data_IF_638586209595
#
_entry.id   IF_638586209595
#
_cell.length_a   1.000
_cell.length_b   1.000
_cell.length_c   1.000
_cell.angle_alpha   90.00
_cell.angle_beta   90.00
_cell.angle_gamma   90.00
#
_symmetry.space_group_name_H-M   'P 1'
#
loop_
_entity.id
_entity.type
_entity.pdbx_description
1 polymer ?
#
# COMPACT_ATOMS: atom_id res chain seq x y z
N UNK A 1 13.57 -25.69 5.96
CA UNK A 1 12.85 -23.94 6.10
C UNK A 1 12.63 -23.57 4.69
N UNK A 2 13.51 -23.53 3.57
CA UNK A 2 13.43 -23.48 2.19
C UNK A 2 12.08 -23.35 1.64
N UNK A 3 11.19 -24.94 1.49
CA UNK A 3 10.30 -25.51 0.84
C UNK A 3 9.15 -24.73 1.80
N UNK A 4 8.80 -24.46 2.94
CA UNK A 4 7.84 -23.89 3.87
C UNK A 4 7.89 -22.24 3.65
N UNK A 5 8.85 -21.64 3.07
CA UNK A 5 8.92 -20.18 2.91
C UNK A 5 8.28 -19.96 1.72
N UNK A 6 8.88 -20.85 0.52
CA UNK A 6 8.29 -20.43 -0.97
C UNK A 6 6.82 -21.04 -0.85
N UNK A 7 6.94 -22.14 0.23
CA UNK A 7 5.01 -22.50 0.36
C UNK A 7 3.95 -21.46 0.88
N UNK A 8 4.81 -20.52 1.90
CA UNK A 8 4.06 -19.35 2.89
C UNK A 8 4.06 -18.13 1.64
N UNK A 9 4.87 -18.05 1.25
CA UNK A 9 5.12 -16.75 0.47
C UNK A 9 5.02 -16.72 -0.94
N UNK A 10 4.01 -17.69 -1.48
CA UNK A 10 4.40 -18.24 -2.69
C UNK A 10 3.05 -16.78 -4.00
N UNK A 11 2.61 -16.33 -2.91
CA UNK A 11 1.18 -15.44 -3.40
C UNK A 11 2.56 -14.16 -4.16
N UNK A 12 2.96 -13.75 -2.90
CA UNK A 12 3.76 -12.55 -3.18
C UNK A 12 5.08 -12.72 -3.95
N UNK A 13 5.18 -13.63 -3.72
CA UNK A 13 6.41 -14.28 -5.07
C UNK A 13 6.06 -14.78 -6.41
N UNK A 14 4.53 -14.75 -6.73
CA UNK A 14 4.18 -14.97 -8.08
C UNK A 14 3.70 -13.60 -8.08
N UNK A 15 3.58 -13.14 -7.64
CA UNK A 15 3.42 -11.21 -7.74
C UNK A 15 4.32 -10.23 -7.88
N UNK A 16 5.40 -11.01 -7.63
CA UNK A 16 6.73 -10.24 -7.69
C UNK A 16 7.51 -10.49 -9.55
N UNK A 17 6.89 -12.20 -9.46
CA UNK A 17 7.34 -12.83 -10.75
C UNK A 17 6.59 -12.24 -12.13
N UNK A 18 5.21 -12.03 -11.87
CA UNK A 18 4.67 -11.37 -12.54
C UNK A 18 4.76 -10.55 -13.82
N UNK A 19 5.27 -9.12 -13.52
CA UNK A 19 5.79 -8.08 -13.61
C UNK A 19 7.55 -8.04 -14.19
N UNK A 20 8.01 -8.90 -15.01
CA UNK A 20 9.14 -8.79 -15.38
C UNK A 20 10.20 -8.51 -13.79
N UNK A 21 10.33 -8.88 -12.67
CA UNK A 21 10.57 -8.45 -12.01
C UNK A 21 11.05 -6.87 -11.45
N UNK A 22 10.48 -6.33 -12.28
CA UNK A 22 11.00 -4.68 -12.29
C UNK A 22 10.51 -3.66 -11.08
N UNK A 23 11.75 -4.37 -9.92
CA UNK A 23 11.17 -4.26 -8.72
C UNK A 23 11.94 -5.39 -7.39
N UNK A 24 12.06 -5.31 -6.16
CA UNK A 24 12.25 -6.11 -5.01
C UNK A 24 11.68 -6.95 -4.38
N UNK A 25 11.81 -8.07 -3.92
CA UNK A 25 10.95 -8.69 -2.72
C UNK A 25 11.65 -8.03 -1.49
N UNK A 26 10.63 -7.33 -0.51
CA UNK A 26 11.66 -7.13 1.08
C UNK A 26 11.00 -8.46 1.84
N UNK A 27 11.81 -8.75 2.97
CA UNK A 27 12.12 -9.63 3.71
C UNK A 27 11.86 -8.92 5.00
N UNK A 28 10.59 -8.42 5.70
CA UNK A 28 11.21 -7.99 7.44
C UNK A 28 10.92 -9.58 8.55
N UNK A 29 11.99 -9.40 9.10
CA UNK A 29 12.26 -10.86 10.42
C UNK A 29 12.62 -10.48 11.80
N UNK A 30 11.64 -11.21 12.65
CA UNK A 30 12.39 -11.10 14.17
C UNK A 30 13.34 -12.25 14.06
N UNK A 31 14.36 -12.19 14.65
CA UNK A 31 15.35 -13.51 14.81
C UNK A 31 16.62 -13.34 15.92
N UNK A 32 16.21 -14.10 16.63
CA UNK A 32 17.83 -14.32 17.60
C UNK A 32 18.85 -15.06 17.55
N UNK A 33 19.73 -15.49 18.66
CA UNK A 33 20.08 -16.82 18.76
C UNK A 33 20.32 -16.70 20.14
N UNK A 34 19.39 -18.25 19.97
CA UNK A 34 18.89 -19.46 21.30
C UNK A 34 20.42 -19.68 21.71
N UNK A 35 19.91 -20.22 22.88
CA UNK A 35 21.24 -20.78 24.15
C UNK A 35 22.54 -22.08 23.63
N UNK A 36 21.49 -22.50 22.55
CA UNK A 36 22.01 -24.07 21.98
C UNK A 36 22.70 -23.13 20.67
N UNK A 37 23.44 -21.66 20.91
CA UNK A 37 23.70 -20.97 19.70
C UNK A 37 23.54 -21.10 18.60
N UNK A 38 22.28 -21.66 17.91
CA UNK A 38 21.26 -21.41 16.79
C UNK A 38 20.49 -20.36 16.70
N UNK A 39 20.20 -19.95 15.30
CA UNK A 39 19.81 -18.68 14.93
C UNK A 39 18.64 -19.13 14.72
N UNK A 40 17.65 -18.93 15.01
CA UNK A 40 15.86 -18.67 15.23
C UNK A 40 15.25 -17.56 14.39
N UNK A 41 14.05 -17.95 13.35
CA UNK A 41 13.52 -16.45 13.32
C UNK A 41 12.20 -16.87 13.61
N UNK A 42 10.96 -15.79 14.52
CA UNK A 42 10.18 -16.04 15.24
C UNK A 42 8.68 -15.40 14.41
N UNK A 43 9.12 -14.46 13.54
CA UNK A 43 7.98 -13.61 12.66
C UNK A 43 8.59 -13.33 11.75
N UNK A 44 8.11 -13.46 10.50
CA UNK A 44 8.32 -13.07 9.18
C UNK A 44 7.30 -12.38 8.24
N UNK A 45 7.36 -11.20 7.28
CA UNK A 45 6.87 -10.86 6.42
C UNK A 45 7.13 -10.82 5.08
N UNK A 46 6.90 -10.83 4.04
CA UNK A 46 7.28 -10.68 2.84
C UNK A 46 6.71 -9.65 1.62
N UNK A 47 6.93 -9.20 1.40
CA UNK A 47 6.20 -8.22 0.12
C UNK A 47 7.47 -7.72 -1.29
N UNK A 48 6.19 -8.01 -2.37
CA UNK A 48 6.88 -6.77 -3.45
C UNK A 48 7.02 -5.91 -3.13
N UNK A 49 7.80 -4.97 -3.57
CA UNK A 49 8.57 -2.77 -3.75
C UNK A 49 8.62 -2.97 -5.22
N UNK A 50 7.71 -1.80 -5.17
CA UNK A 50 8.48 -0.98 -6.45
C UNK A 50 10.34 -0.71 -6.64
N UNK A 51 10.59 -0.27 -8.17
CA UNK A 51 12.24 0.04 -7.63
C UNK A 51 12.66 1.38 -6.96
N UNK A 52 11.73 2.29 -6.53
CA UNK A 52 11.44 3.29 -5.30
C UNK A 52 10.94 3.03 -3.78
N UNK A 53 11.28 1.29 -4.04
CA UNK A 53 11.18 0.22 -2.67
C UNK A 53 9.34 1.00 -2.30
N UNK A 54 8.80 0.98 -2.86
CA UNK A 54 7.56 1.03 -2.15
C UNK A 54 6.43 -0.11 -2.27
N UNK A 55 6.01 -1.06 -1.15
CA UNK A 55 5.19 -1.37 -1.27
C UNK A 55 4.47 -1.84 -1.85
N UNK A 56 3.63 -2.91 -2.69
CA UNK A 56 2.25 -3.10 -3.13
C UNK A 56 1.72 -4.41 -3.11
N UNK A 57 0.09 -5.00 -3.23
CA UNK A 57 -0.33 -6.15 -2.38
C UNK A 57 -1.24 -6.67 -3.85
N UNK A 58 -0.83 -5.80 -5.24
CA UNK A 58 -1.17 -6.10 -6.55
C UNK A 58 -0.69 -5.53 -7.43
N UNK A 59 -1.03 -6.25 -9.09
CA UNK A 59 -0.78 -5.50 -10.13
C UNK A 59 -1.57 -4.24 -10.20
N UNK A 60 -2.82 -4.07 -10.32
CA UNK A 60 -3.48 -2.28 -10.26
C UNK A 60 -2.69 -1.28 -9.16
N UNK A 61 -2.83 -2.59 -8.17
CA UNK A 61 -1.65 -1.08 -6.92
C UNK A 61 -0.81 -0.36 -7.45
N UNK A 62 0.74 -1.62 -8.23
CA UNK A 62 1.88 -1.19 -8.19
C UNK A 62 1.47 -0.34 -9.47
N UNK A 63 0.11 -0.27 -10.45
CA UNK A 63 0.25 0.69 -11.76
C UNK A 63 0.27 2.09 -11.26
N UNK A 64 -1.34 1.71 -9.96
CA UNK A 64 -1.30 3.62 -9.87
C UNK A 64 0.04 3.65 -8.79
N UNK A 65 0.60 3.03 -8.31
CA UNK A 65 2.20 3.70 -7.57
C UNK A 65 3.02 3.91 -8.69
N UNK A 66 3.11 3.41 -9.22
CA UNK A 66 4.51 3.77 -10.75
C UNK A 66 3.50 4.94 -11.32
N UNK A 67 2.81 5.06 -11.54
CA UNK A 67 2.22 6.18 -12.03
C UNK A 67 2.25 7.35 -11.33
N UNK A 68 1.93 7.65 -9.76
CA UNK A 68 2.24 8.70 -8.83
C UNK A 68 3.53 8.67 -9.05
N UNK A 69 4.83 8.14 -9.17
CA UNK A 69 5.63 8.13 -8.93
C UNK A 69 6.17 9.20 -9.96
N UNK A 70 5.77 8.07 -11.69
CA UNK A 70 6.00 8.77 -12.77
C UNK A 70 5.43 10.23 -13.04
N UNK A 71 4.20 10.73 -12.43
CA UNK A 71 3.74 11.91 -12.59
C UNK A 71 4.54 13.03 -11.40
N UNK A 72 5.71 12.46 -10.88
CA UNK A 72 6.21 13.18 -9.13
C UNK A 72 5.41 13.43 -8.11
N UNK A 73 3.77 12.96 -8.61
CA UNK A 73 3.38 13.31 -7.13
C UNK A 73 3.57 13.39 -5.83
N UNK A 74 2.99 14.10 -4.91
CA UNK A 74 3.65 14.12 -3.48
C UNK A 74 2.05 13.23 -2.97
N UNK A 75 2.49 12.13 -2.01
CA UNK A 75 1.40 11.27 -1.65
C UNK A 75 2.23 10.56 -0.37
N UNK A 76 1.14 9.58 0.35
CA UNK A 76 1.41 8.70 1.60
C UNK A 76 0.81 7.22 1.11
N UNK A 77 1.38 6.17 0.82
CA UNK A 77 1.45 4.72 0.41
C UNK A 77 0.38 4.60 1.92
N UNK A 78 -0.62 4.17 1.63
CA UNK A 78 -1.36 3.07 2.71
C UNK A 78 -0.78 1.85 2.93
N UNK A 79 -1.05 1.14 3.95
CA UNK A 79 -0.19 -0.56 3.91
C UNK A 79 -1.35 -0.98 4.90
N UNK A 80 -1.77 -2.11 4.78
CA UNK A 80 -2.56 -3.18 5.91
C UNK A 80 -1.30 -4.13 6.18
N UNK A 81 -1.25 -3.56 7.59
CA UNK A 81 -0.29 -3.99 8.44
C UNK A 81 -0.82 -4.86 9.39
N UNK A 82 -2.62 -4.21 9.90
CA UNK A 82 -2.67 -4.74 11.11
C UNK A 82 -4.24 -5.20 10.57
N UNK A 83 -4.82 -4.63 8.88
CA UNK A 83 -6.24 -4.58 8.51
C UNK A 83 -6.12 -5.59 7.63
N UNK A 84 -7.75 -6.45 7.85
CA UNK A 84 -8.01 -7.49 6.70
C UNK A 84 -8.74 -6.90 5.09
N UNK A 85 -7.92 -8.15 4.52
CA UNK A 85 -8.96 -7.64 3.08
C UNK A 85 -10.24 -7.27 2.61
N UNK A 86 -11.10 -7.85 3.80
CA UNK A 86 -12.44 -6.95 3.65
C UNK A 86 -12.66 -5.58 3.91
N UNK A 87 -11.45 -4.78 4.49
CA UNK A 87 -11.60 -3.78 5.03
C UNK A 87 -10.82 -2.84 3.81
N UNK A 88 -11.43 -1.48 3.33
CA UNK A 88 -10.98 -0.70 2.31
C UNK A 88 -9.73 0.02 3.25
N UNK A 89 -8.94 0.59 2.41
CA UNK A 89 -7.62 1.31 2.95
C UNK A 89 -7.23 1.92 1.16
N UNK A 90 -7.44 3.08 1.56
CA UNK A 90 -6.39 3.96 0.44
C UNK A 90 -5.28 3.77 -0.30
N UNK A 91 -4.79 2.65 -1.40
CA UNK A 91 -4.03 2.74 -1.48
C UNK A 91 -2.84 4.11 -1.53
N UNK A 92 -3.23 4.95 -2.20
CA UNK A 92 -2.40 6.09 -2.17
C UNK A 92 -3.03 7.31 -1.49
N UNK A 93 -3.09 8.26 -0.39
CA UNK A 93 -3.56 9.42 -0.16
C UNK A 93 -2.35 10.66 -0.80
N UNK A 94 -2.75 11.59 -1.82
CA UNK A 94 -2.10 12.29 -2.61
C UNK A 94 -2.47 13.93 -1.62
N UNK A 95 -1.41 14.31 -1.72
CA UNK A 95 -1.29 15.61 -0.68
C UNK A 95 -0.74 16.74 -1.37
N UNK A 96 -0.98 16.56 -2.62
CA UNK A 96 -0.78 17.34 -3.46
C UNK A 96 -1.86 18.25 -4.49
N UNK A 97 -2.94 17.66 -3.83
CA UNK A 97 -4.21 18.11 -4.43
C UNK A 97 -5.30 19.49 -4.00
N UNK A 98 -4.55 20.18 -3.11
CA UNK A 98 -5.13 21.42 -2.82
C UNK A 98 -4.85 21.70 -1.07
N UNK A 99 -6.30 22.48 -0.54
CA UNK A 99 -6.36 21.95 0.77
C UNK A 99 -6.95 20.66 1.39
N UNK A 100 -7.49 20.00 0.81
CA UNK A 100 -7.91 18.54 1.35
C UNK A 100 -7.06 17.58 0.40
N UNK A 101 -6.14 16.38 1.14
CA UNK A 101 -5.84 15.53 0.51
C UNK A 101 -6.53 14.75 -0.11
N UNK A 102 -6.03 13.22 -1.40
CA UNK A 102 -7.06 13.01 -1.92
C UNK A 102 -6.67 11.57 -1.53
N UNK A 103 -7.86 11.02 -0.93
CA UNK A 103 -7.64 9.23 -0.57
C UNK A 103 -7.87 8.69 -1.69
N UNK A 104 -7.17 7.71 -2.62
CA UNK A 104 -7.45 7.03 -3.98
C UNK A 104 -7.62 5.69 -3.42
N UNK A 105 -9.06 4.77 -3.90
CA UNK A 105 -9.05 3.82 -3.86
C UNK A 105 -8.82 2.93 -4.95
N UNK A 106 -8.50 1.58 -4.88
CA UNK A 106 -8.30 0.28 -5.90
C UNK A 106 -9.84 0.34 -6.16
N UNK A 107 -10.87 0.34 -7.65
CA UNK A 107 -11.75 0.06 -8.01
C UNK A 107 -12.19 -1.79 -8.22
N UNK A 108 -12.72 -1.94 -7.45
CA UNK A 108 -12.87 -3.84 -7.75
C UNK A 108 -13.62 -4.10 -9.33
N UNK A 109 -13.47 -5.03 -9.27
CA UNK A 109 -13.64 -5.83 -10.72
C UNK A 109 -15.31 -6.34 -10.62
N UNK A 110 -15.40 -6.53 -9.78
CA UNK A 110 -16.33 -7.47 -9.06
C UNK A 110 -17.06 -7.49 -8.04
N UNK A 111 -18.36 -7.16 -7.50
CA UNK A 111 -18.89 -6.88 -6.56
C UNK A 111 -18.47 -8.19 -5.20
N UNK A 112 -18.00 -6.59 -3.65
CA UNK A 112 -17.79 -7.24 -2.39
C UNK A 112 -18.75 -6.94 -1.60
N UNK A 113 -19.47 -7.44 -1.25
CA UNK A 113 -20.22 -6.71 -0.48
C UNK A 113 -19.97 -6.32 0.74
N UNK A 114 -19.45 -6.66 1.25
CA UNK A 114 -18.49 -6.12 2.88
C UNK A 114 -17.90 -5.06 2.53
N UNK A 115 -16.91 -5.14 1.62
CA UNK A 115 -15.77 -3.99 1.26
C UNK A 115 -16.74 -3.25 0.55
N UNK A 116 -17.50 -3.30 -0.30
CA UNK A 116 -18.30 -1.89 -0.93
C UNK A 116 -19.02 -1.25 -0.17
N UNK A 117 -19.60 -2.05 1.25
CA UNK A 117 -20.26 -1.76 1.82
C UNK A 117 -19.32 -0.68 2.85
N UNK A 118 -18.03 -1.08 3.11
CA UNK A 118 -17.14 -0.33 4.34
C UNK A 118 -16.69 0.51 3.45
N UNK A 119 -16.34 0.81 2.71
CA UNK A 119 -15.59 1.54 1.17
C UNK A 119 -16.46 2.37 1.26
N UNK A 120 -18.01 2.51 1.27
CA UNK A 120 -19.27 3.31 0.96
C UNK A 120 -19.07 4.07 2.53
N UNK A 121 -19.02 3.33 3.50
CA UNK A 121 -18.96 4.25 4.60
C UNK A 121 -17.73 5.32 5.03
N UNK A 122 -16.76 4.55 4.95
CA UNK A 122 -15.24 4.95 4.77
C UNK A 122 -15.67 6.76 3.47
N UNK A 123 -15.98 6.44 2.53
CA UNK A 123 -15.80 7.49 1.89
C UNK A 123 -16.58 9.00 2.23
N UNK A 124 -17.83 8.54 3.22
CA UNK A 124 -18.44 9.68 4.09
C UNK A 124 -17.86 10.99 5.03
N UNK A 125 -16.57 10.00 4.97
CA UNK A 125 -16.19 10.75 5.92
C UNK A 125 -14.97 11.92 5.58
N UNK A 126 -15.50 13.29 6.40
CA UNK A 126 -14.79 14.78 5.90
C UNK A 126 -13.82 15.26 6.14
N UNK A 127 -13.16 16.29 5.25
CA UNK A 127 -11.83 16.33 5.39
C UNK A 127 -10.78 16.02 4.51
N UNK A 128 -11.50 15.22 3.59
CA UNK A 128 -10.82 14.49 2.61
C UNK A 128 -11.54 14.03 1.44
N UNK A 129 -10.55 14.24 0.23
CA UNK A 129 -11.41 13.85 -1.09
C UNK A 129 -11.59 12.13 -0.82
N UNK A 130 -12.45 11.67 -1.49
CA UNK A 130 -12.37 10.70 -2.08
C UNK A 130 -12.29 9.87 -3.14
N UNK A 131 -11.45 8.92 -3.84
CA UNK A 131 -11.74 8.44 -5.44
C UNK A 131 -11.56 7.35 -5.50
N UNK A 132 -11.89 6.61 -6.34
CA UNK A 132 -11.73 5.30 -6.74
C UNK A 132 -10.62 5.48 -7.93
N UNK A 133 -9.67 4.27 -8.62
CA UNK A 133 -9.05 4.23 -9.70
C UNK A 133 -9.28 3.01 -10.35
N UNK A 134 -8.97 2.98 -11.21
CA UNK A 134 -8.79 1.61 -12.28
C UNK A 134 -7.47 2.07 -13.14
N UNK A 135 -6.80 0.88 -13.45
CA UNK A 135 -6.05 1.02 -14.36
C UNK A 135 -6.60 1.65 -15.73
N UNK A 136 -5.58 2.62 -16.19
CA UNK A 136 -5.79 3.50 -16.99
C UNK A 136 -6.39 5.25 -16.61
N UNK A 137 -7.10 4.82 -15.40
CA UNK A 137 -7.14 6.32 -15.45
C UNK A 137 -6.52 7.53 -14.50
N UNK A 138 -6.77 8.76 -15.11
CA UNK A 138 -5.75 9.56 -14.26
C UNK A 138 -6.45 9.85 -13.54
N UNK A 139 -5.19 10.61 -12.47
CA UNK A 139 -5.32 10.81 -10.97
C UNK A 139 -5.75 11.97 -10.97
N UNK A 140 -5.90 12.88 -9.82
CA UNK A 140 -6.83 13.96 -9.85
C UNK A 140 -5.50 14.92 -9.88
N UNK A 141 -5.67 16.06 -10.29
CA UNK A 141 -5.26 16.76 -10.96
C UNK A 141 -3.93 17.64 -9.55
N UNK A 142 -3.17 17.77 -9.58
CA UNK A 142 -1.95 18.38 -9.26
C UNK A 142 -2.59 19.94 -8.81
N UNK A 143 -2.83 20.47 -7.76
CA UNK A 143 -2.58 21.97 -7.44
C UNK A 143 -1.49 22.02 -6.40
N UNK A 144 -0.66 23.21 -7.02
CA UNK A 144 0.38 23.35 -6.79
C UNK A 144 0.54 23.72 -5.23
N UNK A 145 1.68 23.62 -4.41
CA UNK A 145 1.79 23.54 -2.65
C UNK A 145 0.81 24.75 -2.13
N UNK A 146 -0.50 23.71 -1.69
CA UNK A 146 -0.44 24.57 -0.92
C UNK A 146 0.35 23.86 0.45
N UNK A 147 0.44 24.54 1.85
CA UNK A 147 1.03 24.34 2.70
C UNK A 147 0.59 22.80 3.09
N UNK A 148 1.72 21.81 3.39
CA UNK A 148 1.89 20.02 3.75
C UNK A 148 0.53 20.08 4.62
N UNK A 149 -0.25 19.29 4.24
CA UNK A 149 -1.09 18.64 5.04
C UNK A 149 -0.91 18.11 5.58
N UNK A 150 -0.79 18.42 7.37
CA UNK A 150 -0.37 17.12 8.10
C UNK A 150 -1.43 16.19 8.64
N UNK A 151 -0.89 15.27 7.99
CA UNK A 151 -1.85 13.75 8.08
C UNK A 151 -1.40 13.62 9.65
N UNK A 152 -3.40 13.75 10.10
CA UNK A 152 -3.52 12.80 11.59
C UNK A 152 -2.48 11.68 11.94
N UNK A 153 -1.91 12.03 12.39
CA UNK A 153 -1.20 10.74 13.27
C UNK A 153 0.43 11.32 13.68
N UNK A 154 0.42 12.54 13.62
CA UNK A 154 2.12 12.31 14.66
C UNK A 154 1.90 13.98 15.72
N UNK A 155 1.14 13.69 16.67
CA UNK A 155 1.64 14.57 17.74
C UNK A 155 2.32 13.98 18.62
N UNK A 156 3.82 14.09 18.27
CA UNK A 156 5.11 13.75 18.85
C UNK A 156 4.37 14.60 20.45
N UNK A 157 4.41 14.14 21.26
CA UNK A 157 4.71 14.78 22.66
C UNK A 157 6.19 14.64 22.84
N UNK A 158 6.83 16.20 23.25
CA UNK A 158 7.84 16.63 23.81
C UNK A 158 8.13 15.97 25.71
#
# INVERSE_FOLDING_TARGET
>A
MARRFHKRFAAEEELWKADDRDGHLMIAASFSIGSSGLPQIYEMSVMPVTREWLPYEGLDERTLVVQAVEERRHFVKGMRVNLGLEMPIASLTLTDTGTEATAVYLAHNLPEPRYDEALEQLMRTRGVHHTTWRPGDRLQVARGLAAPVAAAGTSASN
#
